data_IF_726989552341
#
_entry.id   IF_726989552341
#
_cell.length_a   1.000
_cell.length_b   1.000
_cell.length_c   1.000
_cell.angle_alpha   90.00
_cell.angle_beta   90.00
_cell.angle_gamma   90.00
#
_symmetry.space_group_name_H-M   'P 1'
#
loop_
_entity.id
_entity.type
_entity.pdbx_description
1 polymer ?
#
# COMPACT_ATOMS: atom_id res chain seq x y z
N UNK A 1 -2.98 1.90 -6.24
CA UNK A 1 -1.76 3.12 -7.05
C UNK A 1 -1.55 1.95 -7.95
N UNK A 2 -1.56 2.24 -9.56
CA UNK A 2 -0.93 1.23 -10.87
C UNK A 2 -0.22 1.98 -11.42
N UNK A 3 1.05 0.85 -12.20
CA UNK A 3 1.82 1.23 -13.52
C UNK A 3 2.20 0.67 -13.44
N UNK A 4 3.17 0.74 -14.94
CA UNK A 4 4.10 -0.15 -15.50
C UNK A 4 5.62 -0.23 -14.60
N UNK A 5 6.06 -1.05 -14.57
CA UNK A 5 7.21 -1.44 -13.91
C UNK A 5 8.25 -0.02 -14.64
N UNK A 6 9.50 0.38 -13.24
CA UNK A 6 9.80 1.75 -13.41
C UNK A 6 9.22 3.25 -13.99
N UNK A 7 8.07 2.83 -13.43
CA UNK A 7 7.13 4.12 -13.62
C UNK A 7 7.25 5.15 -12.46
N UNK A 8 8.29 4.97 -11.49
CA UNK A 8 8.13 5.79 -10.36
C UNK A 8 7.46 5.13 -8.86
N UNK A 9 6.13 3.86 -9.46
CA UNK A 9 5.47 3.54 -8.19
C UNK A 9 6.24 3.63 -6.89
N UNK A 10 7.25 3.02 -6.85
CA UNK A 10 8.16 2.87 -5.38
C UNK A 10 8.62 4.05 -5.05
N UNK A 11 8.89 5.04 -5.55
CA UNK A 11 9.12 6.51 -5.39
C UNK A 11 8.06 7.47 -4.88
N UNK A 12 6.91 7.07 -5.18
CA UNK A 12 5.66 7.94 -4.98
C UNK A 12 5.18 7.01 -3.18
N UNK A 13 5.69 5.63 -3.33
CA UNK A 13 5.01 4.78 -2.37
C UNK A 13 5.96 5.05 -1.06
N UNK A 14 7.39 5.60 -1.49
CA UNK A 14 8.36 6.25 -0.07
C UNK A 14 8.16 7.61 0.15
N UNK A 15 7.30 8.21 -0.92
CA UNK A 15 7.08 9.76 -0.52
C UNK A 15 5.79 9.58 0.65
N UNK A 16 4.87 8.92 0.35
CA UNK A 16 4.07 8.48 1.26
C UNK A 16 4.27 8.28 2.93
N UNK A 17 5.51 7.24 2.80
CA UNK A 17 6.01 6.16 3.64
C UNK A 17 6.30 7.57 5.04
N UNK A 18 7.07 8.44 4.21
CA UNK A 18 8.01 9.28 5.22
C UNK A 18 7.53 10.23 5.30
N UNK A 19 6.09 11.07 4.64
CA UNK A 19 5.16 12.08 5.14
C UNK A 19 4.06 11.67 6.27
N UNK A 20 3.43 10.39 6.22
CA UNK A 20 2.18 10.46 6.69
C UNK A 20 2.43 10.83 8.42
N UNK A 21 3.68 10.05 8.91
CA UNK A 21 3.29 10.45 10.40
C UNK A 21 3.39 11.80 10.33
N UNK A 22 4.43 12.76 9.64
CA UNK A 22 3.98 14.25 9.86
C UNK A 22 2.83 14.93 9.46
N UNK A 23 1.93 14.51 8.53
CA UNK A 23 0.74 14.94 8.16
C UNK A 23 -0.25 14.39 9.27
N UNK A 24 -0.16 13.02 9.37
CA UNK A 24 -1.40 12.56 10.68
C UNK A 24 -1.30 12.78 12.60
N UNK A 25 -0.28 13.93 12.39
CA UNK A 25 0.58 14.22 14.13
C UNK A 25 1.07 13.19 14.73
N UNK A 26 1.61 12.22 14.27
CA UNK A 26 2.38 11.45 14.59
C UNK A 26 1.98 9.78 14.32
N UNK A 27 1.22 9.60 13.64
CA UNK A 27 0.64 8.41 12.59
C UNK A 27 2.04 7.10 12.30
N UNK A 28 1.78 6.11 12.18
CA UNK A 28 2.64 4.99 12.25
C UNK A 28 2.50 4.54 10.27
N UNK A 29 3.68 4.44 9.73
CA UNK A 29 3.01 4.00 8.08
C UNK A 29 4.45 2.93 8.20
N UNK A 30 3.89 1.77 7.99
CA UNK A 30 4.25 0.05 7.93
C UNK A 30 4.27 -0.28 6.23
N UNK A 31 5.37 -0.35 6.27
CA UNK A 31 5.65 -1.13 4.57
C UNK A 31 5.66 -2.50 4.84
N UNK A 32 4.78 -3.03 4.40
CA UNK A 32 4.35 -4.95 4.13
C UNK A 32 5.18 -5.00 2.94
N UNK A 33 6.36 -6.00 3.50
CA UNK A 33 7.35 -6.04 2.23
C UNK A 33 7.89 -7.95 2.20
N UNK A 34 7.34 -8.39 1.23
CA UNK A 34 7.87 -9.88 1.17
C UNK A 34 9.43 -10.15 0.68
N UNK A 35 10.01 -8.95 -0.28
CA UNK A 35 10.98 -9.19 -1.00
C UNK A 35 12.27 -8.59 -0.08
N UNK A 36 13.00 -8.98 0.19
CA UNK A 36 14.19 -9.05 1.21
C UNK A 36 15.41 -7.77 0.29
N UNK A 37 15.15 -8.21 -0.50
CA UNK A 37 15.69 -7.80 -2.16
C UNK A 37 15.32 -6.12 -2.42
N UNK A 38 14.20 -6.19 -2.40
CA UNK A 38 13.52 -5.05 -3.06
C UNK A 38 12.97 -3.48 -2.03
N UNK A 39 13.74 -3.65 -0.76
CA UNK A 39 14.69 -2.44 0.10
C UNK A 39 15.15 -2.30 -0.94
N UNK A 40 14.94 -0.94 -1.79
CA UNK A 40 16.44 -0.46 -1.98
C UNK A 40 17.46 0.25 -1.62
N UNK A 41 18.29 0.25 -1.64
CA UNK A 41 19.43 0.60 -0.88
C UNK A 41 19.39 2.24 -0.70
N UNK A 42 19.85 2.77 -0.16
CA UNK A 42 20.00 4.60 0.37
C UNK A 42 19.17 5.50 -0.37
N UNK A 43 17.88 5.28 -0.41
CA UNK A 43 17.12 6.84 -0.53
C UNK A 43 15.66 6.86 -0.07
N UNK A 44 15.34 7.03 1.25
CA UNK A 44 14.03 7.41 2.24
C UNK A 44 13.93 6.00 3.58
N UNK A 45 14.30 4.63 3.04
CA UNK A 45 14.40 3.85 4.30
C UNK A 45 15.36 3.86 5.56
N UNK A 46 16.53 4.87 5.02
CA UNK A 46 17.90 4.51 5.70
C UNK A 46 17.18 5.80 7.67
N UNK A 47 16.01 5.94 7.70
CA UNK A 47 14.96 5.97 8.88
C UNK A 47 14.21 5.35 9.04
N UNK A 48 14.36 4.40 8.77
CA UNK A 48 12.61 3.70 9.03
C UNK A 48 13.56 2.14 9.73
N UNK A 49 12.56 1.62 10.84
CA UNK A 49 13.35 0.77 11.24
C UNK A 49 12.70 -0.68 10.55
N UNK A 50 13.73 -1.56 10.71
CA UNK A 50 13.65 -2.82 9.87
C UNK A 50 13.17 -3.72 10.81
N UNK A 51 11.99 -4.73 10.49
CA UNK A 51 11.49 -5.74 11.53
C UNK A 51 10.81 -6.64 11.06
N UNK A 52 11.34 -7.99 11.12
CA UNK A 52 10.70 -9.43 10.69
C UNK A 52 10.21 -10.30 11.13
N UNK A 53 9.33 -10.00 12.45
CA UNK A 53 8.18 -10.04 13.36
C UNK A 53 7.41 -9.77 14.31
N UNK A 54 6.50 -10.55 14.42
CA UNK A 54 5.50 -9.61 14.82
C UNK A 54 5.78 -9.00 16.56
N UNK A 55 6.85 -9.36 17.35
CA UNK A 55 7.36 -9.17 18.54
C UNK A 55 7.78 -7.79 18.51
N UNK A 56 8.89 -7.99 17.19
CA UNK A 56 9.85 -6.77 16.65
C UNK A 56 9.06 -6.00 16.42
N UNK A 57 7.84 -5.98 15.46
CA UNK A 57 7.09 -5.04 15.16
C UNK A 57 6.04 -4.00 16.09
N UNK A 58 5.57 -4.59 17.55
CA UNK A 58 4.94 -4.20 18.16
C UNK A 58 5.92 -3.30 18.99
N UNK A 59 7.44 -4.48 19.15
CA UNK A 59 8.05 -3.41 20.22
C UNK A 59 8.74 -2.13 19.95
N UNK A 60 8.87 -1.78 18.53
CA UNK A 60 9.06 -0.65 17.81
C UNK A 60 8.09 -0.16 17.57
N UNK A 61 7.04 0.29 17.50
CA UNK A 61 5.80 0.55 17.65
C UNK A 61 5.64 1.02 18.81
N UNK A 62 5.76 0.68 19.78
CA UNK A 62 5.56 1.02 21.71
C UNK A 62 7.48 1.72 21.43
N UNK A 63 8.23 1.49 21.53
CA UNK A 63 9.35 2.79 21.26
C UNK A 63 8.95 3.62 20.61
N UNK A 64 8.22 3.92 19.88
CA UNK A 64 7.73 5.54 19.18
C UNK A 64 8.24 5.45 17.76
N UNK A 65 8.45 3.93 17.17
CA UNK A 65 9.25 4.12 15.71
C UNK A 65 7.79 4.98 14.67
N UNK A 66 7.90 5.29 13.62
CA UNK A 66 6.76 5.68 13.19
C UNK A 66 7.01 5.68 11.63
N UNK A 67 8.06 5.21 11.34
CA UNK A 67 8.37 4.10 9.47
C UNK A 67 9.06 3.34 10.03
N UNK A 68 8.03 2.01 9.48
CA UNK A 68 8.58 0.60 10.05
C UNK A 68 9.04 -0.50 8.39
N UNK A 69 9.54 -0.71 8.32
CA UNK A 69 9.90 -2.04 7.13
C UNK A 69 9.54 -2.76 7.62
N UNK A 70 8.58 -3.47 7.44
CA UNK A 70 8.07 -5.11 8.07
C UNK A 70 8.36 -6.01 6.94
N UNK A 71 9.52 -7.02 7.12
CA UNK A 71 10.00 -7.93 6.10
C UNK A 71 9.27 -9.21 6.24
N UNK A 72 8.25 -9.57 6.37
CA UNK A 72 7.15 -10.63 6.18
C UNK A 72 6.02 -11.35 5.12
N UNK A 73 5.96 -11.98 5.18
CA UNK A 73 4.87 -12.74 3.84
C UNK A 73 3.95 -11.92 3.95
N UNK A 74 3.11 -11.20 2.56
CA UNK A 74 2.53 -9.95 2.89
C UNK A 74 1.11 -10.45 3.70
N UNK A 75 0.15 -11.50 3.43
CA UNK A 75 -0.77 -11.99 4.05
C UNK A 75 -0.59 -11.87 5.41
N UNK A 76 0.46 -12.78 6.26
CA UNK A 76 1.05 -12.39 7.58
C UNK A 76 0.88 -10.90 7.91
N UNK A 77 1.69 -10.46 7.34
CA UNK A 77 1.82 -8.90 7.23
C UNK A 77 0.84 -7.92 7.44
N UNK A 78 -0.60 -7.90 6.65
CA UNK A 78 -1.69 -7.51 6.70
C UNK A 78 -2.12 -7.90 7.86
N UNK A 79 -2.58 -9.06 8.52
CA UNK A 79 -3.12 -9.68 9.64
C UNK A 79 -2.29 -8.79 11.09
N UNK A 80 -0.60 -8.76 10.88
CA UNK A 80 -0.32 -8.03 12.08
C UNK A 80 -0.37 -6.68 11.90
N UNK A 81 -0.56 -6.11 10.53
CA UNK A 81 -0.79 -4.78 10.87
C UNK A 81 -2.19 -4.44 10.94
N UNK A 82 -3.18 -5.03 11.26
CA UNK A 82 -4.48 -5.05 11.66
C UNK A 82 -4.81 -5.03 13.14
N UNK A 83 -3.74 -6.03 14.20
CA UNK A 83 -3.66 -6.43 15.02
C UNK A 83 -3.11 -5.04 16.07
N UNK A 84 -2.11 -4.47 15.49
CA UNK A 84 -1.56 -3.18 15.41
C UNK A 84 -2.06 -2.48 16.04
N UNK A 85 -3.04 -2.09 14.66
CA UNK A 85 -4.01 -1.17 14.77
C UNK A 85 -5.14 -0.70 15.50
N UNK A 86 -5.57 -2.36 15.58
CA UNK A 86 -6.50 -2.51 16.70
C UNK A 86 -6.17 -2.54 18.52
N UNK A 87 -5.25 -3.01 18.77
CA UNK A 87 -4.56 -3.66 20.00
C UNK A 87 -3.59 -3.07 20.41
N UNK A 88 -2.54 -2.42 19.82
CA UNK A 88 -1.09 -2.07 20.05
C UNK A 88 -1.41 -0.19 19.86
N UNK A 89 -1.97 0.32 19.57
CA UNK A 89 -1.78 1.85 19.07
C UNK A 89 -3.05 2.74 18.73
N UNK A 90 -3.40 3.78 19.37
CA UNK A 90 -4.54 4.62 19.06
C UNK A 90 -4.12 5.67 18.10
N UNK A 91 -2.79 6.07 17.52
CA UNK A 91 -2.35 6.39 16.57
C UNK A 91 -2.74 5.86 15.20
N UNK A 92 -3.22 6.53 13.97
CA UNK A 92 -3.42 6.44 13.09
C UNK A 92 -2.43 5.17 12.41
N UNK A 93 -2.82 4.70 11.20
CA UNK A 93 -1.69 3.39 10.67
C UNK A 93 -1.80 3.38 9.52
N UNK A 94 -0.95 3.72 8.69
CA UNK A 94 -0.70 3.48 7.03
C UNK A 94 -0.17 2.05 6.90
N UNK A 95 -0.85 1.56 6.05
CA UNK A 95 -0.38 -0.06 6.01
C UNK A 95 -0.11 0.22 4.11
N UNK A 96 1.28 -0.12 3.97
CA UNK A 96 1.62 -0.09 2.51
C UNK A 96 2.05 -1.49 1.81
N UNK A 97 1.14 -1.41 1.10
CA UNK A 97 1.33 -3.23 0.27
C UNK A 97 1.63 -3.12 -1.48
N UNK A 98 3.07 -2.99 -1.82
CA UNK A 98 3.53 -3.20 -2.77
C UNK A 98 3.34 -4.78 -4.01
N UNK A 99 2.94 -5.33 -4.57
CA UNK A 99 2.26 -6.05 -5.34
C UNK A 99 1.45 -6.37 -4.52
N UNK A 100 0.30 -6.10 -4.61
CA UNK A 100 -1.01 -6.38 -4.15
C UNK A 100 -1.93 -7.35 -4.89
N UNK A 101 -1.56 -7.91 -5.95
CA UNK A 101 -2.11 -8.81 -6.80
C UNK A 101 -1.53 -9.92 -5.61
N UNK A 102 -0.63 -10.31 -5.14
CA UNK A 102 -0.02 -11.14 -4.26
C UNK A 102 -1.21 -12.26 -3.20
N UNK A 103 -1.78 -10.71 -2.77
CA UNK A 103 -2.09 -10.86 -1.51
C UNK A 103 -3.85 -10.47 -1.80
N UNK A 104 -4.37 -10.33 -3.13
CA UNK A 104 -5.69 -9.65 -3.22
C UNK A 104 -5.88 -10.03 -5.04
N UNK A 105 -5.56 -11.47 -5.20
CA UNK A 105 -5.80 -12.06 -6.61
C UNK A 105 -7.10 -12.40 -6.88
N UNK A 106 -7.60 -11.65 -7.88
CA UNK A 106 -9.23 -12.19 -8.49
C UNK A 106 -9.93 -12.98 -8.08
N UNK A 107 -11.15 -12.96 -7.41
CA UNK A 107 -11.74 -14.42 -7.18
C UNK A 107 -11.26 -14.55 -5.12
N UNK A 108 -10.79 -14.00 -4.44
CA UNK A 108 -11.00 -13.61 -2.94
C UNK A 108 -10.99 -12.87 -2.39
N UNK A 109 -12.78 -12.52 -2.35
CA UNK A 109 -13.29 -12.01 -1.61
C UNK A 109 -13.12 -11.79 -0.15
N UNK A 110 -12.59 -12.63 0.43
CA UNK A 110 -13.17 -13.32 1.94
C UNK A 110 -11.29 -13.47 1.96
N UNK A 111 -10.39 -12.46 1.54
CA UNK A 111 -8.54 -12.68 2.04
C UNK A 111 -8.46 -11.28 3.00
N UNK A 112 -7.56 -11.45 3.88
CA UNK A 112 -7.70 -10.32 4.85
C UNK A 112 -7.34 -9.32 5.22
N UNK A 113 -6.73 -8.64 3.05
CA UNK A 113 -7.01 -7.25 2.65
C UNK A 113 -8.28 -7.27 2.14
N UNK A 114 -9.26 -7.92 1.70
CA UNK A 114 -10.47 -7.88 1.40
C UNK A 114 -11.43 -7.27 2.39
N UNK A 115 -10.73 -8.23 3.59
CA UNK A 115 -11.85 -7.31 4.95
C UNK A 115 -11.42 -6.26 5.27
N UNK A 116 -9.97 -6.32 5.51
CA UNK A 116 -9.26 -4.67 6.37
C UNK A 116 -9.78 -3.55 5.16
N UNK A 117 -9.92 -3.76 3.85
CA UNK A 117 -10.74 -2.49 2.63
C UNK A 117 -12.01 -2.18 3.16
N UNK A 118 -12.63 -2.92 3.86
CA UNK A 118 -13.66 -3.11 4.36
C UNK A 118 -13.76 -2.68 5.45
N UNK A 119 -13.30 -2.47 6.06
CA UNK A 119 -13.79 -2.69 8.20
C UNK A 119 -12.33 -1.93 8.55
N UNK A 120 -11.30 -1.53 8.01
CA UNK A 120 -10.43 -1.02 8.90
C UNK A 120 -10.37 0.47 8.68
N UNK A 121 -11.12 1.21 8.24
CA UNK A 121 -11.60 2.69 7.52
C UNK A 121 -11.54 3.19 9.36
N UNK A 122 -12.54 3.03 9.51
CA UNK A 122 -13.38 3.55 10.41
C UNK A 122 -11.89 3.14 12.26
N UNK A 123 -11.16 1.95 12.31
CA UNK A 123 -10.54 1.57 13.28
C UNK A 123 -8.97 2.34 12.99
N UNK A 124 -9.14 3.69 11.50
CA UNK A 124 -7.93 4.34 11.47
C UNK A 124 -6.47 4.25 10.82
N UNK A 125 -7.29 2.56 9.89
CA UNK A 125 -5.98 1.90 9.03
C UNK A 125 -6.20 2.69 7.43
N UNK A 126 -5.10 3.27 7.20
CA UNK A 126 -4.82 3.64 5.62
C UNK A 126 -4.60 2.44 4.83
N UNK A 127 -4.98 1.70 4.00
CA UNK A 127 -4.53 0.82 3.35
C UNK A 127 -4.23 1.61 1.70
N UNK A 128 -2.68 1.53 1.89
CA UNK A 128 -2.31 1.69 0.26
C UNK A 128 -1.76 0.55 -1.08
N UNK A 129 -2.38 0.70 -1.42
CA UNK A 129 -2.32 -0.95 -2.53
C UNK A 129 -1.56 -0.33 -3.45
N UNK A 130 -0.19 -1.04 -4.05
CA UNK A 130 0.43 -0.75 -5.44
C UNK A 130 0.15 -1.94 -6.71
N UNK A 131 0.10 -1.89 -7.28
CA UNK A 131 0.37 -3.01 -8.57
C UNK A 131 0.77 -2.47 -9.93
N UNK A 132 1.63 -3.52 -10.63
CA UNK A 132 1.83 -3.50 -11.85
C UNK A 132 0.71 -3.25 -12.61
N UNK A 133 -0.22 -4.71 -12.79
CA UNK A 133 -1.09 -4.57 -13.53
C UNK A 133 -2.81 -4.78 -12.70
N UNK A 134 -3.38 -3.73 -12.39
CA UNK A 134 -4.54 -3.69 -12.00
C UNK A 134 -5.55 -4.76 -12.18
N UNK A 135 -5.54 -5.22 -13.29
CA UNK A 135 -6.24 -6.49 -13.91
C UNK A 135 -6.40 -7.53 -13.50
N UNK A 136 -4.74 -7.72 -12.46
CA UNK A 136 -5.24 -8.79 -11.20
C UNK A 136 -5.67 -8.71 -10.02
N UNK A 137 -5.92 -7.86 -10.08
CA UNK A 137 -6.38 -7.57 -8.44
C UNK A 137 -8.40 -7.63 -8.68
N UNK A 138 -8.68 -7.93 -7.39
CA UNK A 138 -10.20 -8.43 -6.93
C UNK A 138 -10.83 -6.86 -7.05
N UNK A 139 -11.79 -7.17 -7.99
CA UNK A 139 -12.23 -5.43 -8.18
C UNK A 139 -13.43 -4.97 -7.03
N UNK A 140 -14.05 -5.89 -6.30
CA UNK A 140 -15.12 -5.58 -5.49
C UNK A 140 -14.41 -5.13 -4.33
N UNK A 141 -13.19 -5.39 -4.02
CA UNK A 141 -12.58 -4.63 -2.51
C UNK A 141 -12.15 -3.84 -2.88
N UNK A 142 -11.33 -3.68 -4.19
CA UNK A 142 -10.80 -2.38 -4.62
C UNK A 142 -11.75 -1.04 -4.85
N UNK A 143 -13.12 -1.58 -4.97
CA UNK A 143 -14.25 -0.24 -5.20
C UNK A 143 -14.03 0.40 -3.59
N UNK A 144 -13.75 0.07 -2.88
CA UNK A 144 -13.64 0.51 -1.30
C UNK A 144 -12.17 1.36 -1.31
N UNK A 145 -11.43 1.80 -1.85
CA UNK A 145 -10.47 2.29 -2.26
C UNK A 145 -11.46 4.11 -2.39
N UNK A 146 -10.76 5.06 -1.73
CA UNK A 146 -11.25 6.41 -1.60
C UNK A 146 -10.58 6.97 -2.83
N UNK A 147 -9.50 6.36 -3.50
CA UNK A 147 -8.40 6.95 -4.38
C UNK A 147 -7.85 5.87 -5.31
N UNK A 148 -7.71 6.56 -6.81
CA UNK A 148 -6.92 5.76 -7.32
C UNK A 148 -6.10 6.94 -7.67
N UNK A 149 -4.59 6.10 -7.92
CA UNK A 149 -3.59 6.81 -8.38
C UNK A 149 -3.00 5.88 -9.74
N UNK A 150 -2.70 6.74 -10.98
CA UNK A 150 -2.11 6.18 -11.77
C UNK A 150 -0.66 6.68 -11.95
N UNK A 151 0.72 5.71 -12.10
CA UNK A 151 1.61 6.33 -12.37
C UNK A 151 2.33 5.97 -13.46
N UNK A 152 3.28 6.76 -14.64
CA UNK A 152 3.50 6.67 -15.73
C UNK A 152 2.32 6.35 -16.63
N UNK A 153 2.72 6.24 -17.80
CA UNK A 153 2.22 5.96 -19.42
C UNK A 153 1.63 4.39 -18.88
N UNK A 154 -0.06 4.28 -19.40
CA UNK A 154 -0.80 3.06 -18.73
C UNK A 154 0.00 2.20 -20.11
N UNK A 155 -0.06 0.50 -19.72
CA UNK A 155 -0.09 -0.71 -20.42
C UNK A 155 -1.23 -0.67 -20.83
N UNK A 156 -1.80 -1.68 -22.18
CA UNK A 156 -2.76 -1.85 -23.06
C UNK A 156 -3.19 -3.00 -22.17
N UNK A 157 -2.71 -3.01 -21.44
CA UNK A 157 -3.67 -4.75 -20.19
C UNK A 157 -4.44 -3.67 -19.04
N UNK A 158 -4.53 -2.64 -18.74
CA UNK A 158 -5.65 -1.55 -17.99
C UNK A 158 -6.96 -1.55 -18.64
N UNK A 159 -7.40 -1.84 -19.88
CA UNK A 159 -8.51 -1.57 -19.94
C UNK A 159 -9.90 -2.09 -19.67
N UNK A 160 -9.48 -3.18 -19.09
CA UNK A 160 -10.79 -3.59 -18.30
C UNK A 160 -10.86 -3.57 -16.95
N UNK A 161 -9.43 -3.04 -16.16
CA UNK A 161 -9.81 -1.81 -14.45
C UNK A 161 -10.35 -0.53 -15.44
N UNK A 162 -10.01 0.26 -16.30
CA UNK A 162 -10.34 1.25 -16.71
C UNK A 162 -11.98 1.50 -16.85
N UNK A 163 -12.33 0.26 -17.79
CA UNK A 163 -13.90 0.17 -18.09
C UNK A 163 -14.50 -0.16 -16.47
N UNK A 164 -14.31 -1.04 -15.81
CA UNK A 164 -14.73 -1.66 -14.18
C UNK A 164 -14.75 0.33 -13.44
N UNK A 165 -14.28 0.61 -13.65
CA UNK A 165 -14.15 1.88 -12.82
C UNK A 165 -14.45 3.36 -13.36
N UNK A 166 -14.90 3.04 -15.05
CA UNK A 166 -15.52 4.26 -15.71
C UNK A 166 -14.34 5.30 -15.71
N UNK A 167 -13.26 5.01 -15.69
CA UNK A 167 -11.73 5.93 -16.11
C UNK A 167 -11.91 6.00 -17.58
N UNK A 168 -11.15 7.38 -17.80
CA UNK A 168 -10.68 7.78 -19.15
C UNK A 168 -9.53 7.06 -19.41
N UNK A 169 -9.25 6.49 -20.46
CA UNK A 169 -7.64 6.78 -20.59
C UNK A 169 -7.27 7.88 -21.11
N UNK A 170 -7.92 9.28 -21.51
CA UNK A 170 -7.25 10.56 -21.51
C UNK A 170 -7.02 11.02 -20.27
N UNK A 171 -7.56 10.77 -18.94
CA UNK A 171 -7.41 11.21 -17.55
C UNK A 171 -6.14 10.51 -17.02
N UNK A 172 -5.47 9.52 -17.75
CA UNK A 172 -4.24 8.84 -17.43
C UNK A 172 -2.77 9.73 -17.69
N UNK A 173 -1.95 9.51 -16.92
CA UNK A 173 -0.43 10.15 -17.14
C UNK A 173 0.03 9.49 -18.70
N UNK A 174 0.49 10.58 -19.56
CA UNK A 174 0.91 10.50 -20.82
C UNK A 174 2.65 10.44 -20.77
N UNK A 175 3.36 10.50 -19.42
CA UNK A 175 4.77 10.76 -19.70
C UNK A 175 5.06 9.54 -18.33
N UNK A 176 6.15 9.02 -18.86
CA UNK A 176 7.01 8.17 -17.64
C UNK A 176 7.18 8.88 -16.19
N UNK A 177 7.07 9.16 -15.05
CA UNK A 177 7.20 9.53 -13.71
C UNK A 177 6.05 10.48 -13.68
N UNK A 178 5.49 10.71 -14.27
CA UNK A 178 3.54 11.88 -13.80
C UNK A 178 3.13 10.23 -13.40
N UNK A 179 1.78 11.29 -12.34
CA UNK A 179 0.91 10.49 -11.96
C UNK A 179 0.01 11.62 -11.68
N UNK A 180 -1.50 10.53 -11.82
CA UNK A 180 -2.63 11.44 -11.81
C UNK A 180 -3.71 10.66 -10.32
N UNK A 181 -4.46 11.44 -9.40
CA UNK A 181 -5.14 11.06 -8.81
C UNK A 181 -6.40 10.94 -8.96
N UNK A 182 -7.27 10.21 -8.78
CA UNK A 182 -8.72 10.05 -9.49
C UNK A 182 -9.73 9.80 -8.41
N UNK A 183 -10.54 10.43 -7.84
CA UNK A 183 -11.82 9.70 -6.98
C UNK A 183 -12.85 9.59 -7.67
#
# INVERSE_FOLDING_TARGET
MFGNSGSGKTTYLREMHDTFPSETGGGISVWVNHNKESVPDGRGFDSATTVSDYQKLVSAVEAGHKRINYHVKQETGITHVRSIAYHVTDAPVQAIVDEAQNVLPDGQEDSELAVGLHEDRDEGVKWVLATQDPSDLDYPPVKQCAYYVAVGEPSAFMEGFLRYFSISREDLPDSRFSYVVMD
#
